data_IF_654284220018
#
_entry.id   IF_654284220018
#
_cell.length_a   1.000
_cell.length_b   1.000
_cell.length_c   1.000
_cell.angle_alpha   90.00
_cell.angle_beta   90.00
_cell.angle_gamma   90.00
#
_symmetry.space_group_name_H-M   'P 1'
#
loop_
_entity.id
_entity.type
_entity.pdbx_description
1 polymer ?
#
# COMPACT_ATOMS: atom_id res chain seq x y z
N UNK A 1 58.46 14.21 20.78
CA UNK A 1 57.72 12.78 20.99
C UNK A 1 56.35 13.23 20.98
N UNK A 2 55.87 14.18 20.74
CA UNK A 2 54.23 14.49 20.98
C UNK A 2 53.69 15.26 19.49
N UNK A 3 53.90 14.02 18.72
CA UNK A 3 53.43 14.38 16.60
C UNK A 3 53.37 13.28 15.89
N UNK A 4 52.79 11.91 16.66
CA UNK A 4 52.44 10.66 16.17
C UNK A 4 51.32 9.75 16.29
N UNK A 5 50.54 10.55 16.97
CA UNK A 5 49.20 10.11 17.68
C UNK A 5 48.09 10.67 16.96
N UNK A 6 47.89 11.14 16.00
CA UNK A 6 46.36 12.17 15.04
C UNK A 6 46.34 11.39 14.36
N UNK A 7 46.72 10.09 13.49
CA UNK A 7 46.04 10.11 12.01
C UNK A 7 45.46 8.55 12.07
N UNK A 8 44.84 7.84 13.39
CA UNK A 8 44.49 6.70 13.42
C UNK A 8 42.85 7.01 13.88
N UNK A 9 42.09 7.71 13.37
CA UNK A 9 40.83 8.13 13.99
C UNK A 9 39.79 8.12 12.63
N UNK A 10 40.40 7.86 11.73
CA UNK A 10 39.65 8.22 10.33
C UNK A 10 39.64 6.88 9.77
N UNK A 11 38.33 5.73 10.47
CA UNK A 11 38.15 4.71 9.83
C UNK A 11 36.61 4.22 10.02
N UNK A 12 35.57 4.78 9.32
CA UNK A 12 33.94 4.35 9.44
C UNK A 12 33.41 3.72 10.46
N UNK A 13 32.12 4.02 10.71
CA UNK A 13 31.40 4.16 11.58
C UNK A 13 30.70 2.80 11.62
N UNK A 14 30.97 2.11 12.77
CA UNK A 14 30.70 0.81 12.44
C UNK A 14 29.06 0.25 12.35
N UNK A 15 29.02 -0.46 11.51
CA UNK A 15 27.77 -1.22 11.16
C UNK A 15 27.31 -2.24 12.16
N UNK A 16 25.24 -1.39 11.85
CA UNK A 16 24.82 -2.58 12.99
C UNK A 16 24.73 -4.07 13.46
N UNK A 17 25.66 -4.62 12.24
CA UNK A 17 25.77 -5.96 12.56
C UNK A 17 26.76 -6.62 12.97
N UNK A 18 27.90 -5.51 13.38
CA UNK A 18 28.97 -6.14 14.34
C UNK A 18 29.23 -6.16 15.90
N UNK A 19 28.33 -5.85 16.30
CA UNK A 19 27.62 -5.79 17.24
C UNK A 19 26.70 -6.91 18.18
N UNK A 20 26.24 -7.69 17.39
CA UNK A 20 25.61 -8.57 17.24
C UNK A 20 26.39 -10.06 17.22
N UNK A 21 27.66 -9.84 16.59
CA UNK A 21 28.25 -11.02 16.56
C UNK A 21 29.83 -11.12 17.96
N UNK A 22 29.56 -10.62 19.02
CA UNK A 22 30.14 -10.32 20.02
C UNK A 22 28.97 -11.16 21.21
N UNK A 23 28.16 -11.83 20.89
CA UNK A 23 27.42 -12.44 21.83
C UNK A 23 27.81 -13.73 22.00
N UNK A 24 28.27 -14.21 23.60
CA UNK A 24 28.88 -15.45 23.63
C UNK A 24 28.28 -16.74 23.27
N UNK A 25 27.25 -16.74 22.18
CA UNK A 25 26.48 -18.04 21.47
C UNK A 25 26.12 -17.62 20.34
N UNK A 26 26.83 -16.80 19.54
CA UNK A 26 27.25 -16.52 17.57
C UNK A 26 27.94 -18.00 17.79
N UNK A 27 27.29 -18.34 16.41
CA UNK A 27 27.56 -20.09 15.81
C UNK A 27 28.87 -19.29 15.48
N UNK A 28 29.92 -20.57 15.55
CA UNK A 28 31.64 -20.43 15.15
C UNK A 28 31.72 -20.02 13.59
N UNK A 29 30.39 -19.44 12.82
CA UNK A 29 30.54 -19.16 11.71
C UNK A 29 31.28 -17.40 11.12
N UNK A 30 30.67 -16.60 12.18
CA UNK A 30 31.11 -15.47 12.29
C UNK A 30 32.63 -14.94 12.30
N UNK A 31 33.67 -15.62 12.76
CA UNK A 31 35.09 -15.85 12.98
C UNK A 31 35.75 -15.81 11.86
N UNK A 32 35.12 -15.84 10.89
CA UNK A 32 35.87 -16.88 9.51
C UNK A 32 35.93 -15.40 8.48
N UNK A 33 35.09 -14.42 8.28
CA UNK A 33 35.46 -13.38 7.33
C UNK A 33 36.34 -12.35 7.15
N UNK A 34 37.68 -12.24 8.16
CA UNK A 34 38.44 -11.05 8.25
C UNK A 34 39.84 -11.30 8.13
N UNK A 35 40.45 -12.63 7.52
CA UNK A 35 41.69 -12.82 7.27
C UNK A 35 42.08 -13.58 6.02
N UNK A 36 42.80 -12.84 4.93
CA UNK A 36 43.22 -13.36 3.81
C UNK A 36 44.26 -14.30 3.83
N UNK A 37 44.32 -15.04 5.13
CA UNK A 37 45.28 -16.30 5.07
C UNK A 37 44.62 -17.51 4.94
N UNK A 38 44.39 -17.78 3.83
CA UNK A 38 44.04 -19.36 3.87
C UNK A 38 44.60 -20.32 4.81
N UNK A 39 43.60 -20.56 5.89
CA UNK A 39 43.70 -21.39 6.79
C UNK A 39 43.97 -22.98 6.06
N UNK A 40 44.84 -23.68 5.63
CA UNK A 40 45.24 -25.01 5.45
C UNK A 40 43.95 -25.72 5.93
N UNK A 41 43.20 -25.67 7.16
CA UNK A 41 41.72 -26.35 7.67
C UNK A 41 40.66 -26.41 6.81
N UNK A 42 40.03 -25.74 6.53
CA UNK A 42 39.19 -24.85 5.69
C UNK A 42 39.37 -25.07 3.92
N UNK A 43 39.29 -26.40 3.67
CA UNK A 43 39.65 -27.12 2.13
C UNK A 43 38.49 -26.01 1.22
N UNK A 44 38.82 -25.21 0.67
CA UNK A 44 37.92 -24.04 -0.61
C UNK A 44 36.56 -24.10 -0.36
N UNK A 45 35.66 -23.92 1.56
CA UNK A 45 34.83 -23.85 1.17
C UNK A 45 34.66 -22.51 1.58
N UNK A 46 33.95 -22.21 0.19
CA UNK A 46 33.46 -20.47 0.31
C UNK A 46 32.10 -20.59 0.96
N UNK A 47 31.92 -19.75 2.00
CA UNK A 47 30.48 -19.65 2.33
C UNK A 47 29.58 -19.16 1.51
N UNK A 48 29.17 -19.76 0.31
CA UNK A 48 27.85 -19.05 -0.92
C UNK A 48 26.38 -18.78 -0.12
N UNK A 49 26.55 -19.58 0.27
CA UNK A 49 24.88 -19.66 0.68
C UNK A 49 24.94 -18.15 2.05
N UNK A 50 26.00 -18.43 2.88
CA UNK A 50 26.48 -17.26 4.01
C UNK A 50 26.10 -15.78 3.24
N UNK A 51 27.21 -15.76 2.29
CA UNK A 51 27.53 -14.29 1.71
C UNK A 51 25.88 -13.97 0.99
N UNK A 52 25.36 -15.12 0.30
CA UNK A 52 23.84 -14.97 -0.46
C UNK A 52 22.66 -13.85 0.36
N UNK A 53 22.64 -15.03 1.36
CA UNK A 53 21.71 -14.43 2.53
C UNK A 53 21.93 -13.41 3.31
N UNK A 54 23.35 -13.33 3.55
CA UNK A 54 24.03 -11.54 4.14
C UNK A 54 24.02 -10.36 3.53
N UNK A 55 24.13 -10.46 1.80
CA UNK A 55 23.92 -9.62 1.01
C UNK A 55 22.59 -9.91 0.64
N UNK A 56 21.41 -10.46 0.63
CA UNK A 56 20.03 -10.45 0.75
C UNK A 56 18.94 -9.66 1.89
N UNK A 57 19.40 -10.35 2.94
CA UNK A 57 18.75 -9.56 3.94
C UNK A 57 18.44 -8.12 4.24
N UNK A 58 19.56 -7.29 3.87
CA UNK A 58 18.43 -6.19 4.09
C UNK A 58 17.83 -5.43 3.04
N UNK A 59 17.60 -6.27 1.68
CA UNK A 59 16.30 -6.50 0.95
C UNK A 59 14.76 -7.06 1.23
N UNK A 60 15.26 -8.35 1.94
CA UNK A 60 14.16 -9.09 2.92
C UNK A 60 13.11 -8.72 3.88
N UNK A 61 14.44 -7.68 4.96
CA UNK A 61 14.25 -7.11 5.86
C UNK A 61 12.63 -6.33 5.74
N UNK A 62 12.39 -5.56 4.97
CA UNK A 62 11.26 -4.85 5.02
C UNK A 62 9.74 -5.83 4.61
N UNK A 63 10.24 -6.73 3.64
CA UNK A 63 8.67 -7.52 3.11
C UNK A 63 8.76 -8.26 4.40
N UNK A 64 9.48 -8.80 5.11
CA UNK A 64 8.96 -9.83 6.77
C UNK A 64 8.25 -8.74 7.46
N UNK A 65 8.95 -7.48 7.46
CA UNK A 65 7.39 -6.62 8.60
C UNK A 65 6.41 -6.44 7.88
N UNK A 66 6.72 -6.52 6.88
CA UNK A 66 5.21 -6.32 5.86
C UNK A 66 4.13 -7.50 6.10
N UNK A 67 4.75 -8.76 5.70
CA UNK A 67 4.15 -9.77 6.06
C UNK A 67 3.49 -9.65 7.69
N UNK A 68 4.42 -9.36 8.61
CA UNK A 68 4.10 -9.47 9.53
C UNK A 68 2.70 -8.14 10.08
N UNK A 69 2.73 -7.18 9.75
CA UNK A 69 1.78 -6.46 9.73
C UNK A 69 0.43 -6.65 9.09
N UNK A 70 0.70 -6.89 7.59
CA UNK A 70 -0.51 -7.47 6.92
C UNK A 70 -1.54 -8.88 7.67
N UNK A 71 -0.72 -9.58 8.16
CA UNK A 71 -1.06 -11.07 9.00
C UNK A 71 -1.91 -10.32 9.87
N UNK A 72 -1.21 -9.70 10.66
CA UNK A 72 -2.12 -9.20 11.69
C UNK A 72 -2.96 -8.76 11.83
N UNK A 73 -3.24 -7.65 10.72
CA UNK A 73 -4.49 -6.64 10.65
C UNK A 73 -5.54 -7.88 9.88
N UNK A 74 -5.24 -9.00 9.11
CA UNK A 74 -5.69 -9.82 8.53
C UNK A 74 -6.47 -11.02 9.53
N UNK A 75 -5.91 -11.30 10.50
CA UNK A 75 -6.40 -11.72 11.66
C UNK A 75 -7.18 -11.10 12.87
N UNK A 76 -7.09 -9.58 12.86
CA UNK A 76 -7.79 -9.01 13.51
C UNK A 76 -9.41 -8.51 12.75
N UNK A 77 -9.51 -8.49 11.19
CA UNK A 77 -10.63 -8.80 10.51
C UNK A 77 -11.07 -10.00 10.97
N UNK A 78 -10.63 -11.34 10.95
CA UNK A 78 -11.41 -12.69 11.10
C UNK A 78 -11.73 -12.72 12.37
N UNK A 79 -11.01 -12.52 13.64
CA UNK A 79 -11.50 -11.94 15.08
C UNK A 79 -12.51 -11.51 15.17
N UNK A 80 -12.58 -10.35 14.85
CA UNK A 80 -13.73 -9.72 14.72
C UNK A 80 -15.21 -10.06 14.21
N UNK A 81 -14.97 -11.11 13.46
CA UNK A 81 -16.17 -11.44 12.57
C UNK A 81 -16.47 -12.92 12.74
N UNK A 82 -16.07 -13.54 13.86
CA UNK A 82 -15.79 -14.90 14.40
C UNK A 82 -17.53 -14.56 15.55
N UNK A 83 -18.20 -15.43 15.21
CA UNK A 83 -19.39 -15.61 16.73
C UNK A 83 -20.43 -14.27 16.41
N UNK A 84 -20.49 -13.31 15.12
CA UNK A 84 -21.51 -12.90 14.89
C UNK A 84 -22.98 -13.23 14.70
N UNK A 85 -23.35 -14.44 13.89
CA UNK A 85 -24.61 -15.25 13.79
C UNK A 85 -24.49 -16.54 14.33
N UNK A 86 -24.77 -16.56 15.76
CA UNK A 86 -25.19 -18.13 16.19
C UNK A 86 -26.83 -17.79 16.22
N UNK A 87 -27.45 -18.80 15.00
CA UNK A 87 -28.73 -18.76 15.62
C UNK A 87 -29.58 -19.92 16.11
N UNK A 88 -30.29 -19.89 17.22
CA UNK A 88 -31.06 -20.80 18.27
C UNK A 88 -32.06 -21.20 17.62
N UNK A 89 -31.69 -22.82 17.05
CA UNK A 89 -32.83 -23.83 16.17
C UNK A 89 -33.40 -24.51 17.48
N UNK A 90 -34.75 -24.31 18.08
CA UNK A 90 -35.29 -25.13 18.72
C UNK A 90 -36.91 -24.56 19.44
N UNK A 91 -37.92 -24.20 18.71
CA UNK A 91 -39.05 -24.46 19.15
C UNK A 91 -39.94 -23.80 18.43
N UNK A 92 -40.69 -25.38 17.45
CA UNK A 92 -41.88 -25.08 16.61
C UNK A 92 -42.43 -26.55 16.32
N UNK A 93 -43.18 -27.51 17.42
CA UNK A 93 -43.83 -28.46 16.80
C UNK A 93 -45.52 -28.67 17.42
N UNK A 94 -46.15 -27.81 18.22
CA UNK A 94 -47.28 -27.86 18.44
C UNK A 94 -48.31 -27.74 17.85
N UNK A 95 -48.51 -26.83 16.72
CA UNK A 95 -49.31 -26.18 15.98
C UNK A 95 -49.48 -26.51 14.58
N UNK A 96 -49.89 -27.98 14.56
CA UNK A 96 -50.73 -28.60 13.61
C UNK A 96 -52.02 -29.48 13.35
N UNK A 97 -52.52 -29.04 14.55
CA UNK A 97 -54.32 -29.78 14.38
C UNK A 97 -55.01 -29.09 13.90
N UNK A 98 -54.79 -27.65 13.99
CA UNK A 98 -55.99 -26.75 13.16
C UNK A 98 -55.66 -26.25 12.22
N UNK A 99 -54.51 -27.05 11.33
CA UNK A 99 -54.54 -26.24 10.09
C UNK A 99 -55.51 -27.17 8.87
N UNK A 100 -55.71 -28.18 9.21
CA UNK A 100 -56.52 -28.97 7.81
C UNK A 100 -57.88 -28.46 7.29
N UNK A 101 -58.80 -28.06 8.25
CA UNK A 101 -60.02 -26.84 7.69
C UNK A 101 -59.79 -25.40 6.49
N UNK A 102 -58.91 -24.81 6.86
CA UNK A 102 -58.25 -23.65 6.31
C UNK A 102 -57.67 -23.81 4.87
N UNK A 103 -57.07 -24.99 5.08
CA UNK A 103 -56.10 -25.48 3.99
C UNK A 103 -56.98 -25.74 2.70
N UNK A 104 -58.19 -26.34 2.86
CA UNK A 104 -58.94 -26.38 1.33
C UNK A 104 -59.77 -25.36 0.81
N UNK A 105 -60.40 -24.65 1.26
CA UNK A 105 -60.46 -23.31 1.14
C UNK A 105 -59.52 -22.12 0.96
N UNK A 106 -58.39 -21.99 1.01
CA UNK A 106 -57.28 -21.37 0.36
C UNK A 106 -56.63 -22.04 -0.68
N UNK A 107 -56.95 -23.42 -1.21
CA UNK A 107 -56.82 -24.43 -2.29
C UNK A 107 -57.51 -23.78 -2.98
N UNK A 108 -58.91 -23.39 -3.03
CA UNK A 108 -59.54 -23.24 -3.91
C UNK A 108 -59.48 -21.59 -4.18
N UNK A 109 -59.13 -20.76 -3.61
CA UNK A 109 -58.62 -19.32 -3.87
C UNK A 109 -57.19 -19.55 -4.41
N UNK A 110 -56.22 -20.03 -4.02
CA UNK A 110 -54.74 -20.03 -4.77
C UNK A 110 -54.71 -20.19 -5.98
N UNK A 111 -55.48 -21.33 -6.68
CA UNK A 111 -55.94 -22.01 -7.90
C UNK A 111 -56.25 -20.87 -9.13
N UNK A 112 -56.98 -19.99 -8.12
CA UNK A 112 -57.79 -18.45 -9.12
C UNK A 112 -56.68 -17.46 -9.28
N UNK A 113 -55.99 -17.30 -8.38
CA UNK A 113 -54.68 -16.19 -8.21
C UNK A 113 -53.59 -16.63 -8.97
N UNK A 114 -53.45 -17.94 -9.01
CA UNK A 114 -51.77 -18.62 -9.63
C UNK A 114 -51.93 -18.51 -11.03
N UNK A 115 -53.66 -18.09 -11.74
CA UNK A 115 -53.64 -17.91 -13.56
C UNK A 115 -52.56 -16.55 -13.61
N UNK A 116 -52.58 -15.71 -12.86
CA UNK A 116 -52.07 -13.92 -13.30
C UNK A 116 -50.86 -14.16 -12.72
N UNK A 117 -50.34 -14.30 -11.63
CA UNK A 117 -49.36 -14.10 -11.20
C UNK A 117 -47.92 -15.14 -11.58
N UNK A 118 -48.44 -16.51 -12.15
CA UNK A 118 -47.72 -17.38 -12.99
C UNK A 118 -47.22 -16.69 -13.98
N UNK A 119 -47.72 -15.57 -14.96
CA UNK A 119 -47.39 -15.02 -15.96
C UNK A 119 -46.24 -13.43 -15.65
N UNK A 120 -46.76 -12.88 -14.39
CA UNK A 120 -45.89 -11.81 -13.77
C UNK A 120 -44.62 -12.40 -12.97
N UNK A 121 -44.62 -14.00 -12.33
CA UNK A 121 -43.58 -14.60 -12.12
C UNK A 121 -42.20 -15.26 -12.64
N UNK A 122 -43.41 -15.71 -14.10
CA UNK A 122 -42.23 -16.16 -14.83
C UNK A 122 -41.58 -14.99 -15.83
N UNK A 123 -42.43 -13.86 -15.76
CA UNK A 123 -41.82 -12.49 -16.31
C UNK A 123 -40.45 -11.78 -15.25
N UNK A 124 -40.81 -12.14 -14.41
CA UNK A 124 -39.80 -11.62 -13.40
C UNK A 124 -38.58 -12.61 -13.35
N UNK A 125 -38.81 -14.10 -13.32
CA UNK A 125 -38.10 -15.08 -13.46
C UNK A 125 -37.45 -15.06 -14.29
N UNK A 126 -37.61 -14.69 -15.61
CA UNK A 126 -37.07 -14.47 -16.80
C UNK A 126 -36.17 -13.00 -16.92
N UNK A 127 -36.93 -11.94 -16.38
CA UNK A 127 -36.31 -10.96 -16.41
C UNK A 127 -34.91 -10.92 -15.20
N UNK A 128 -35.48 -11.66 -13.82
CA UNK A 128 -34.11 -11.85 -13.09
C UNK A 128 -33.17 -13.26 -13.88
N UNK A 129 -33.22 -13.96 -14.02
CA UNK A 129 -32.22 -14.76 -15.18
C UNK A 129 -31.51 -14.16 -16.22
N UNK A 130 -32.47 -12.88 -17.00
CA UNK A 130 -31.48 -12.25 -17.88
C UNK A 130 -30.86 -11.18 -16.79
N UNK A 131 -30.96 -10.67 -16.23
CA UNK A 131 -30.30 -9.77 -15.55
C UNK A 131 -29.21 -10.40 -14.30
N UNK A 132 -29.22 -11.39 -14.07
CA UNK A 132 -28.36 -12.51 -13.64
C UNK A 132 -27.49 -13.28 -14.51
N UNK A 133 -27.84 -13.40 -15.87
CA UNK A 133 -27.01 -14.10 -16.41
C UNK A 133 -26.55 -13.15 -17.46
N UNK A 134 -26.50 -11.45 -17.51
CA UNK A 134 -26.02 -10.22 -17.62
C UNK A 134 -24.83 -9.80 -16.73
N UNK A 135 -25.14 -10.16 -15.55
CA UNK A 135 -24.61 -9.60 -14.13
C UNK A 135 -23.11 -10.81 -14.36
N UNK A 136 -23.69 -12.04 -14.67
CA UNK A 136 -22.65 -13.22 -15.03
C UNK A 136 -22.03 -13.54 -16.18
N UNK A 137 -22.34 -12.74 -17.22
CA UNK A 137 -21.39 -12.58 -18.58
C UNK A 137 -20.71 -11.65 -18.31
N UNK A 138 -20.65 -10.35 -17.68
CA UNK A 138 -19.96 -9.13 -17.04
C UNK A 138 -18.83 -9.40 -15.86
N UNK A 139 -19.57 -9.97 -14.51
CA UNK A 139 -19.08 -10.64 -14.03
C UNK A 139 -17.59 -10.65 -14.00
N UNK A 140 -16.94 -11.52 -14.83
CA UNK A 140 -15.53 -11.60 -15.40
C UNK A 140 -14.74 -10.64 -16.25
N UNK A 141 -15.58 -9.87 -16.87
CA UNK A 141 -14.64 -8.95 -17.61
C UNK A 141 -14.69 -7.26 -16.94
N UNK A 142 -13.28 -6.92 -17.00
CA UNK A 142 -12.61 -5.85 -16.15
C UNK A 142 -12.91 -5.00 -17.30
N UNK A 143 -14.15 -4.20 -17.05
CA UNK A 143 -14.46 -2.93 -18.49
C UNK A 143 -14.00 -2.22 -17.53
N UNK A 144 -12.57 -1.75 -18.58
CA UNK A 144 -11.47 -0.28 -18.76
C UNK A 144 -12.35 0.37 -19.14
N UNK A 145 -13.17 0.35 -19.91
CA UNK A 145 -14.03 1.96 -20.67
C UNK A 145 -14.67 2.51 -19.56
N UNK A 146 -13.83 3.61 -20.06
CA UNK A 146 -13.72 4.57 -18.93
C UNK A 146 -12.78 5.59 -18.08
N UNK A 147 -11.38 4.28 -17.88
CA UNK A 147 -10.82 4.52 -17.36
C UNK A 147 -8.82 4.31 -17.89
N UNK A 148 -9.33 4.41 -19.50
CA UNK A 148 -7.91 3.97 -20.03
C UNK A 148 -7.19 4.75 -20.27
N UNK A 149 -7.44 6.33 -19.71
CA UNK A 149 -6.51 7.45 -20.21
C UNK A 149 -5.97 7.12 -19.10
N UNK A 150 -6.22 7.25 -17.55
CA UNK A 150 -5.65 7.13 -16.08
C UNK A 150 -4.32 5.56 -16.22
N UNK A 151 -5.28 4.84 -16.81
CA UNK A 151 -4.65 3.59 -16.74
C UNK A 151 -3.11 4.03 -17.33
N UNK A 152 -3.23 4.49 -18.65
CA UNK A 152 -2.14 4.82 -19.37
C UNK A 152 -1.20 5.60 -19.15
N UNK A 153 -1.39 6.64 -18.54
CA UNK A 153 -0.48 7.70 -17.67
C UNK A 153 -0.10 6.91 -16.38
N UNK A 154 -1.15 6.12 -15.73
CA UNK A 154 -0.60 5.79 -14.44
C UNK A 154 0.74 4.53 -15.23
N UNK A 155 0.42 3.78 -15.76
CA UNK A 155 1.56 2.54 -16.65
C UNK A 155 2.84 3.43 -16.98
N UNK A 156 2.68 4.51 -17.45
CA UNK A 156 3.83 5.40 -18.61
C UNK A 156 4.29 5.70 -17.13
N UNK A 157 4.14 6.22 -16.06
CA UNK A 157 4.83 6.79 -14.97
C UNK A 157 6.03 5.61 -13.60
N UNK A 158 4.49 4.48 -13.96
CA UNK A 158 5.45 3.20 -13.29
C UNK A 158 6.25 2.55 -14.17
N UNK A 159 6.52 2.49 -15.21
CA UNK A 159 7.34 1.93 -16.21
C UNK A 159 8.68 3.31 -15.85
N UNK A 160 8.47 4.43 -16.44
CA UNK A 160 9.38 5.30 -16.01
C UNK A 160 10.15 5.12 -14.61
N UNK A 161 9.51 5.46 -13.69
CA UNK A 161 10.08 5.54 -12.34
C UNK A 161 10.85 4.23 -12.06
N UNK A 162 10.39 3.11 -12.42
CA UNK A 162 10.65 1.61 -12.55
C UNK A 162 11.95 1.64 -12.93
N UNK A 163 12.27 2.63 -14.48
CA UNK A 163 13.51 2.90 -14.80
C UNK A 163 14.30 3.30 -14.12
N UNK A 164 13.75 4.73 -13.85
CA UNK A 164 14.96 5.83 -12.81
C UNK A 164 15.56 4.68 -10.99
N UNK A 165 14.55 3.84 -10.79
CA UNK A 165 14.95 2.78 -9.92
C UNK A 165 16.01 1.74 -10.06
N UNK A 166 15.71 1.21 -11.02
CA UNK A 166 16.70 0.71 -11.76
C UNK A 166 18.34 0.77 -12.19
N UNK A 167 18.18 2.30 -12.43
CA UNK A 167 19.32 2.69 -12.66
C UNK A 167 20.00 3.37 -11.28
N UNK A 168 19.29 3.70 -10.65
CA UNK A 168 19.54 4.40 -8.80
C UNK A 168 20.54 2.65 -8.67
N UNK A 169 20.32 1.49 -8.68
CA UNK A 169 20.77 0.88 -8.00
C UNK A 169 21.98 0.08 -9.11
N UNK A 170 21.86 0.78 -10.57
CA UNK A 170 23.25 0.03 -10.70
C UNK A 170 24.43 1.59 -10.81
N UNK A 171 24.15 2.82 -10.90
CA UNK A 171 24.80 3.86 -11.03
C UNK A 171 25.49 4.43 -9.66
N UNK A 172 24.77 3.76 -8.67
CA UNK A 172 25.17 4.19 -7.28
C UNK A 172 26.32 3.27 -6.81
N UNK A 173 26.68 2.68 -7.47
CA UNK A 173 28.18 1.95 -7.24
C UNK A 173 29.55 2.57 -7.69
N UNK A 174 29.00 3.50 -8.82
CA UNK A 174 30.44 4.02 -9.23
C UNK A 174 30.50 5.22 -8.72
N UNK A 175 31.87 5.64 -8.65
CA UNK A 175 32.13 6.70 -7.89
C UNK A 175 31.87 8.28 -8.36
N UNK A 176 31.95 8.08 -9.35
CA UNK A 176 31.57 9.38 -10.33
C UNK A 176 29.88 10.02 -10.46
N UNK A 177 28.87 8.54 -10.85
CA UNK A 177 27.79 8.87 -11.03
C UNK A 177 26.81 8.29 -9.96
N UNK A 178 27.16 8.35 -8.50
CA UNK A 178 26.24 7.96 -7.66
C UNK A 178 25.58 9.51 -7.25
N UNK A 179 26.02 10.64 -7.37
CA UNK A 179 25.23 11.78 -7.04
C UNK A 179 24.18 11.78 -8.56
N UNK A 180 24.68 11.61 -9.67
CA UNK A 180 23.34 11.74 -10.63
C UNK A 180 22.38 10.87 -10.37
N UNK A 181 22.96 9.34 -10.05
CA UNK A 181 21.69 8.65 -9.51
C UNK A 181 20.62 8.61 -8.64
N UNK A 182 21.19 9.51 -7.29
CA UNK A 182 20.31 9.81 -6.31
C UNK A 182 19.39 11.02 -7.27
N UNK A 183 19.82 12.26 -7.78
CA UNK A 183 19.20 12.97 -8.38
C UNK A 183 17.78 12.42 -9.39
N UNK A 184 18.31 11.45 -10.19
CA UNK A 184 17.03 10.52 -10.73
C UNK A 184 16.50 9.96 -9.85
N UNK A 185 16.46 9.24 -9.11
CA UNK A 185 15.92 8.71 -8.25
C UNK A 185 15.01 9.86 -7.65
N UNK A 186 16.06 10.49 -6.73
CA UNK A 186 14.48 11.62 -5.79
C UNK A 186 13.52 12.38 -6.76
N UNK A 187 13.84 12.75 -7.82
CA UNK A 187 13.69 13.90 -9.19
C UNK A 187 12.15 12.87 -9.29
N UNK A 188 12.63 11.74 -9.90
CA UNK A 188 11.77 11.11 -10.01
C UNK A 188 10.25 10.57 -9.51
N UNK A 189 10.96 10.74 -7.87
CA UNK A 189 9.48 10.40 -7.07
C UNK A 189 9.06 11.97 -6.31
N UNK A 190 9.63 12.59 -6.43
CA UNK A 190 9.46 14.75 -6.47
C UNK A 190 8.12 14.19 -7.80
N UNK A 191 8.12 14.22 -8.74
CA UNK A 191 7.00 13.92 -9.77
C UNK A 191 6.33 13.21 -9.79
N UNK A 192 6.45 11.96 -9.35
CA UNK A 192 5.30 11.25 -8.86
C UNK A 192 4.52 12.00 -8.00
N UNK A 193 4.86 12.04 -6.78
CA UNK A 193 4.26 13.09 -5.99
C UNK A 193 3.85 14.46 -6.67
N UNK A 194 4.21 14.74 -7.07
CA UNK A 194 3.62 16.87 -7.40
C UNK A 194 2.53 16.20 -8.58
N UNK A 195 2.71 15.24 -9.04
CA UNK A 195 1.45 14.85 -10.45
C UNK A 195 0.64 14.02 -9.69
N UNK A 196 0.69 13.37 -8.39
CA UNK A 196 -0.39 12.76 -7.70
C UNK A 196 -1.20 13.75 -7.01
N UNK A 197 -0.40 15.11 -6.39
CA UNK A 197 -1.38 16.24 -5.58
C UNK A 197 -1.84 16.80 -7.01
N UNK A 198 -1.54 16.96 -8.12
CA UNK A 198 -2.35 17.72 -9.28
C UNK A 198 -3.50 16.65 -9.32
N UNK A 199 -3.95 15.23 -9.66
CA UNK A 199 -4.77 14.58 -9.75
C UNK A 199 -5.52 14.11 -8.77
N UNK A 200 -5.13 14.82 -7.88
CA UNK A 200 -6.43 14.51 -6.22
C UNK A 200 -6.72 15.70 -6.15
N UNK A 201 -6.45 16.92 -6.77
CA UNK A 201 -7.32 18.03 -6.73
C UNK A 201 -8.34 18.18 -7.93
N UNK A 202 -7.72 17.70 -9.05
CA UNK A 202 -8.57 17.42 -10.13
C UNK A 202 -9.77 16.34 -9.60
N UNK A 203 -9.16 15.60 -8.98
CA UNK A 203 -10.28 14.36 -8.30
C UNK A 203 -11.61 15.04 -7.50
N UNK A 204 -10.90 15.65 -6.08
CA UNK A 204 -12.12 16.45 -5.67
C UNK A 204 -12.57 16.91 -6.35
N UNK A 205 -12.67 17.98 -7.78
CA UNK A 205 -13.28 18.96 -8.64
C UNK A 205 -14.46 17.70 -8.78
N UNK A 206 -13.97 16.82 -9.70
CA UNK A 206 -14.82 15.84 -10.05
C UNK A 206 -15.74 15.22 -9.65
N UNK A 207 -15.44 14.87 -8.41
CA UNK A 207 -16.07 13.77 -6.94
C UNK A 207 -17.14 14.88 -6.76
N UNK A 208 -16.56 15.99 -7.07
CA UNK A 208 -18.19 16.74 -5.90
C UNK A 208 -19.83 16.64 -6.54
N UNK A 209 -19.79 16.37 -7.69
CA UNK A 209 -21.11 16.17 -8.28
C UNK A 209 -21.83 14.67 -7.85
N UNK A 210 -21.06 13.76 -6.79
CA UNK A 210 -21.65 12.29 -6.62
C UNK A 210 -22.03 12.54 -5.22
N UNK A 211 -23.06 11.98 -4.89
CA UNK A 211 -23.82 12.02 -3.69
C UNK A 211 -23.00 11.55 -2.88
N UNK A 212 -23.31 11.83 -1.77
CA UNK A 212 -22.98 11.72 -0.18
C UNK A 212 -23.66 10.41 0.51
N UNK A 213 -22.96 9.24 0.34
CA UNK A 213 -23.83 8.49 1.56
C UNK A 213 -23.18 8.22 2.84
N UNK A 214 -23.97 8.77 3.67
CA UNK A 214 -23.48 7.56 5.08
C UNK A 214 -23.35 6.38 5.74
N UNK A 215 -23.84 5.62 4.60
CA UNK A 215 -23.78 4.15 5.07
C UNK A 215 -22.29 3.63 5.42
N UNK A 216 -22.33 2.53 6.83
CA UNK A 216 -20.86 2.20 7.30
C UNK A 216 -19.86 2.07 6.70
N UNK A 217 -18.89 3.22 6.38
CA UNK A 217 -17.66 3.08 5.70
C UNK A 217 -16.57 1.82 7.30
N UNK A 218 -15.89 0.45 6.78
CA UNK A 218 -15.57 -0.07 7.92
C UNK A 218 -14.36 0.29 8.91
N UNK A 219 -14.94 0.99 10.01
CA UNK A 219 -14.02 1.86 10.79
C UNK A 219 -12.45 1.51 11.06
N UNK A 220 -12.42 -0.05 10.57
CA UNK A 220 -11.07 -0.64 10.79
C UNK A 220 -10.17 0.05 9.57
N UNK A 221 -10.49 -0.09 8.36
CA UNK A 221 -9.96 0.28 7.09
C UNK A 221 -9.30 2.41 7.42
N UNK A 222 -10.33 3.16 8.50
CA UNK A 222 -9.99 4.54 8.59
C UNK A 222 -8.91 4.56 9.37
N UNK A 223 -9.14 3.53 10.51
CA UNK A 223 -8.10 3.55 11.62
C UNK A 223 -6.58 2.81 11.00
N UNK A 224 -6.56 2.18 10.18
CA UNK A 224 -5.06 1.47 10.16
C UNK A 224 -4.79 2.56 8.76
N UNK A 225 -5.43 3.35 8.23
CA UNK A 225 -4.97 4.16 7.38
C UNK A 225 -4.35 5.45 7.99
N UNK A 226 -5.33 5.34 8.97
CA UNK A 226 -4.54 6.95 10.08
C UNK A 226 -3.40 6.29 11.10
N UNK A 227 -3.21 5.39 11.35
CA UNK A 227 -1.82 4.79 11.70
C UNK A 227 -0.82 4.72 10.82
N UNK A 228 -1.12 4.20 9.72
CA UNK A 228 0.27 3.83 8.86
C UNK A 228 0.96 5.60 8.70
N UNK A 229 -0.50 6.35 8.35
CA UNK A 229 0.13 7.55 7.54
C UNK A 229 0.63 8.44 8.85
N UNK A 230 0.69 8.05 9.70
CA UNK A 230 1.72 8.61 11.34
C UNK A 230 3.21 8.32 11.27
N UNK A 231 3.28 7.33 10.77
CA UNK A 231 4.30 6.74 10.23
C UNK A 231 5.46 7.56 9.35
N UNK A 232 4.47 7.53 7.96
CA UNK A 232 5.04 8.34 6.96
C UNK A 232 5.57 10.04 7.80
N UNK A 233 4.35 10.38 8.35
CA UNK A 233 4.56 11.96 8.88
C UNK A 233 6.06 12.17 10.08
N UNK A 234 6.21 11.27 10.55
CA UNK A 234 6.87 11.50 11.85
C UNK A 234 8.64 11.06 10.36
N UNK A 235 8.65 10.22 9.11
CA UNK A 235 9.68 10.03 8.60
C UNK A 235 10.51 11.56 7.70
N UNK A 236 8.87 11.95 7.59
CA UNK A 236 9.27 13.64 6.34
C UNK A 236 9.38 14.51 7.62
N UNK A 237 8.94 14.58 8.75
CA UNK A 237 9.12 15.97 9.40
C UNK A 237 11.15 15.59 10.08
N UNK A 238 11.64 14.48 10.39
CA UNK A 238 12.86 14.33 10.59
C UNK A 238 13.77 14.40 9.53
N UNK A 239 12.91 14.34 7.80
CA UNK A 239 13.66 14.45 6.98
C UNK A 239 13.57 15.71 6.52
N UNK A 240 12.45 16.63 6.70
CA UNK A 240 12.55 17.90 6.89
C UNK A 240 13.50 18.65 7.43
N UNK A 241 13.53 18.78 8.80
CA UNK A 241 14.33 19.16 9.68
C UNK A 241 16.11 18.78 9.49
N UNK A 242 16.38 17.83 9.24
CA UNK A 242 17.69 17.20 8.34
C UNK A 242 17.96 18.58 7.38
N UNK A 243 17.17 18.51 6.01
CA UNK A 243 17.36 19.02 5.18
C UNK A 243 17.49 20.61 5.58
N UNK A 244 16.40 21.32 5.73
CA UNK A 244 15.85 22.22 6.26
C UNK A 244 17.34 23.24 6.97
N UNK A 245 17.69 22.70 8.40
CA UNK A 245 19.38 23.08 8.72
C UNK A 245 20.36 23.12 8.29
N UNK A 246 20.44 22.26 7.46
CA UNK A 246 21.42 22.36 6.59
C UNK A 246 21.40 22.45 5.06
N UNK A 247 20.18 23.24 4.60
CA UNK A 247 19.42 23.49 3.36
C UNK A 247 20.64 24.19 2.26
N UNK A 248 21.24 24.97 3.03
CA UNK A 248 22.43 26.18 2.18
C UNK A 248 24.07 25.33 1.82
N UNK A 249 23.75 23.97 2.61
CA UNK A 249 25.65 23.88 2.60
C UNK A 249 25.41 23.04 1.44
N UNK A 250 24.62 22.07 0.84
CA UNK A 250 24.60 21.04 -0.18
C UNK A 250 23.45 21.26 -0.41
N UNK A 251 23.44 21.10 -2.04
CA UNK A 251 22.14 21.09 -3.19
C UNK A 251 21.71 19.94 -2.76
N UNK A 252 21.89 18.34 -2.13
CA UNK A 252 21.01 17.68 -1.99
C UNK A 252 20.09 17.51 -0.51
N UNK A 253 20.34 18.68 0.10
CA UNK A 253 20.02 18.99 1.71
C UNK A 253 18.14 19.52 0.90
N UNK A 254 18.96 20.19 0.51
CA UNK A 254 17.44 21.30 -0.49
C UNK A 254 16.30 20.33 -0.97
N UNK A 255 17.15 18.98 -1.51
CA UNK A 255 16.22 18.04 -2.43
C UNK A 255 15.49 17.10 -1.43
N UNK A 256 16.09 16.84 0.01
CA UNK A 256 15.85 16.10 0.69
C UNK A 256 14.28 17.15 1.54
N UNK A 257 14.72 18.07 2.04
CA UNK A 257 13.87 19.11 2.04
C UNK A 257 12.42 18.92 1.30
N UNK A 258 12.49 19.35 0.13
CA UNK A 258 11.42 19.08 -0.67
C UNK A 258 10.48 18.20 -0.79
N UNK A 259 11.54 17.32 -0.74
CA UNK A 259 10.86 15.81 -0.73
C UNK A 259 10.43 15.37 0.16
N UNK A 260 10.22 15.62 1.25
CA UNK A 260 10.09 15.79 2.46
C UNK A 260 8.74 16.35 2.38
N UNK A 261 8.49 18.18 1.88
CA UNK A 261 7.81 18.65 2.43
C UNK A 261 6.23 18.50 0.89
N UNK A 262 6.98 17.72 -0.02
CA UNK A 262 5.81 17.21 -1.02
C UNK A 262 5.20 15.96 -0.42
N UNK A 263 5.85 15.50 0.59
CA UNK A 263 5.33 13.98 0.51
C UNK A 263 4.17 14.05 2.05
N UNK A 264 4.69 15.07 2.88
CA UNK A 264 3.42 15.38 3.82
C UNK A 264 2.30 16.22 3.35
N UNK A 265 2.55 17.28 2.17
CA UNK A 265 1.19 17.57 1.55
C UNK A 265 0.64 16.48 0.82
N UNK A 266 1.18 15.58 -0.11
CA UNK A 266 0.14 14.70 -0.80
C UNK A 266 -0.05 13.67 -0.14
N UNK A 267 0.12 13.42 1.16
CA UNK A 267 -0.08 12.41 2.48
C UNK A 267 -1.35 12.98 2.86
N UNK A 268 -1.59 14.21 3.37
CA UNK A 268 -2.48 14.86 3.64
C UNK A 268 -3.60 14.93 2.83
N UNK A 269 -3.50 15.54 1.70
CA UNK A 269 -4.71 15.78 0.69
C UNK A 269 -5.15 13.85 0.18
N UNK A 270 -4.41 13.20 -0.03
CA UNK A 270 -4.71 11.72 -0.10
C UNK A 270 -6.02 11.12 1.00
N UNK A 271 -5.34 11.30 2.25
CA UNK A 271 -6.03 10.94 3.29
C UNK A 271 -7.51 11.47 2.90
N UNK A 272 -7.52 12.75 2.74
CA UNK A 272 -8.77 13.56 2.31
C UNK A 272 -9.70 12.89 1.29
N UNK A 273 -8.93 12.99 0.63
CA UNK A 273 -9.53 12.60 -0.30
C UNK A 273 -10.67 10.74 -0.81
N UNK A 274 -9.15 9.69 -0.22
CA UNK A 274 -9.62 8.79 0.40
C UNK A 274 -11.28 8.68 1.46
N UNK A 275 -11.07 9.40 2.10
CA UNK A 275 -12.08 9.47 3.32
C UNK A 275 -13.66 10.10 2.44
N UNK A 276 -13.09 11.55 1.71
CA UNK A 276 -14.23 11.62 0.84
C UNK A 276 -15.08 10.82 -0.34
N UNK A 277 -14.31 10.24 -1.06
CA UNK A 277 -14.89 9.62 -2.36
C UNK A 277 -14.98 8.23 -1.52
N UNK A 278 -14.51 7.28 -0.39
CA UNK A 278 -15.05 6.38 0.62
C UNK A 278 -16.43 6.39 0.36
N UNK A 279 -17.14 7.63 0.51
CA UNK A 279 -18.22 8.21 1.04
C UNK A 279 -19.01 7.92 0.02
N UNK A 280 -18.84 8.45 -1.50
CA UNK A 280 -19.59 8.83 -2.30
C UNK A 280 -19.97 8.01 -3.55
N UNK A 281 -20.92 7.36 -3.42
CA UNK A 281 -21.07 6.72 -4.75
C UNK A 281 -22.21 7.23 -5.97
N UNK A 282 -21.99 6.64 -7.10
CA UNK A 282 -22.72 6.92 -8.52
C UNK A 282 -24.56 6.31 -8.13
N UNK A 283 -25.42 7.39 -8.50
CA UNK A 283 -26.82 7.19 -8.18
C UNK A 283 -27.41 7.82 -9.55
N UNK A 284 -26.73 8.53 -10.40
CA UNK A 284 -27.50 8.44 -11.91
C UNK A 284 -27.43 7.82 -13.04
N UNK A 285 -28.09 7.07 -13.88
CA UNK A 285 -27.99 6.32 -15.16
C UNK A 285 -26.96 7.26 -15.86
N UNK A 286 -26.59 8.65 -16.09
CA UNK A 286 -26.05 9.34 -16.91
C UNK A 286 -24.02 8.98 -16.61
N UNK A 287 -24.12 9.00 -15.11
CA UNK A 287 -22.69 9.03 -14.29
C UNK A 287 -22.97 7.83 -14.46
N UNK A 288 -23.15 7.28 -14.60
CA UNK A 288 -22.95 5.56 -14.80
C UNK A 288 -22.29 5.44 -16.38
N UNK A 289 -22.28 6.08 -17.29
CA UNK A 289 -21.80 6.27 -18.56
C UNK A 289 -20.77 7.17 -18.71
N UNK A 290 -20.80 8.14 -18.17
CA UNK A 290 -19.50 9.19 -18.07
C UNK A 290 -18.29 8.59 -17.00
N UNK A 291 -18.88 7.57 -15.93
CA UNK A 291 -17.68 7.27 -14.98
C UNK A 291 -17.10 8.50 -14.30
N UNK A 292 -17.98 9.82 -13.84
CA UNK A 292 -16.80 10.61 -13.58
C UNK A 292 -15.53 10.30 -11.90
N UNK A 293 -14.52 10.49 -12.06
CA UNK A 293 -13.72 10.65 -10.98
C UNK A 293 -12.66 9.09 -11.43
N UNK A 294 -13.26 8.35 -12.08
CA UNK A 294 -12.68 6.75 -12.42
C UNK A 294 -11.25 6.84 -12.70
N UNK A 295 -11.03 7.45 -14.09
CA UNK A 295 -10.00 7.88 -14.73
C UNK A 295 -8.83 8.11 -13.37
N UNK A 296 -9.06 9.25 -12.46
CA UNK A 296 -8.51 10.21 -11.55
C UNK A 296 -8.06 8.44 -10.45
N UNK A 297 -9.49 7.91 -10.00
CA UNK A 297 -8.87 7.18 -9.19
C UNK A 297 -7.69 5.56 -9.89
N UNK A 298 -7.85 4.98 -10.78
CA UNK A 298 -7.15 4.14 -11.60
C UNK A 298 -5.84 4.89 -11.53
N UNK A 299 -5.54 6.26 -11.87
CA UNK A 299 -4.51 7.10 -11.89
C UNK A 299 -3.18 6.85 -10.54
N UNK A 300 -4.43 7.35 -9.59
CA UNK A 300 -3.68 7.19 -7.96
C UNK A 300 -3.41 6.03 -7.45
N UNK A 301 -4.42 4.98 -7.95
CA UNK A 301 -4.06 3.51 -7.63
C UNK A 301 -2.72 3.18 -8.02
N UNK A 302 -2.51 3.26 -9.30
CA UNK A 302 -1.09 2.89 -10.08
C UNK A 302 -0.06 3.66 -9.18
N UNK A 303 0.04 5.32 -9.14
CA UNK A 303 0.62 5.94 -8.57
C UNK A 303 1.36 5.17 -7.09
N UNK A 304 0.19 4.99 -6.89
CA UNK A 304 0.22 4.71 -5.20
C UNK A 304 1.38 3.63 -4.99
N UNK A 305 1.23 2.64 -6.12
CA UNK A 305 1.43 0.87 -6.14
C UNK A 305 3.31 1.42 -6.72
N UNK A 306 2.73 2.39 -7.44
CA UNK A 306 4.24 3.05 -8.06
C UNK A 306 5.31 3.17 -7.36
N UNK A 307 4.95 4.13 -6.03
CA UNK A 307 5.11 4.69 -4.60
C UNK A 307 5.83 3.62 -4.20
N UNK A 308 4.81 2.48 -3.24
CA UNK A 308 4.98 1.82 -2.63
C UNK A 308 6.17 0.97 -2.78
N UNK A 309 6.54 0.52 -4.28
CA UNK A 309 7.94 -0.15 -4.75
C UNK A 309 8.94 0.29 -4.09
N UNK A 310 8.85 1.94 -4.38
CA UNK A 310 10.02 2.88 -4.20
C UNK A 310 10.36 2.60 -2.96
N UNK A 311 9.66 2.58 -2.06
CA UNK A 311 9.41 2.60 -0.45
C UNK A 311 9.76 1.44 0.03
N UNK A 312 9.80 0.15 -0.44
CA UNK A 312 10.30 -0.89 -0.34
C UNK A 312 11.73 -1.37 -0.61
N UNK A 313 12.57 -0.10 -1.94
CA UNK A 313 13.65 -0.47 -2.27
C UNK A 313 14.49 0.85 -1.19
N UNK A 314 13.61 1.71 -0.60
CA UNK A 314 14.35 2.83 -0.66
C UNK A 314 15.54 2.81 1.07
N UNK A 315 15.46 2.04 1.79
CA UNK A 315 16.20 1.74 2.80
C UNK A 315 17.83 1.91 2.18
N UNK A 316 17.45 1.06 0.83
CA UNK A 316 19.28 0.85 -0.30
C UNK A 316 19.45 2.43 -0.31
N UNK A 317 18.37 2.75 -0.35
CA UNK A 317 18.68 4.68 -1.15
C UNK A 317 19.30 5.68 -0.26
N UNK A 318 18.71 5.15 1.21
CA UNK A 318 19.18 6.26 2.05
C UNK A 318 20.29 6.15 3.16
N UNK A 319 20.92 4.89 2.93
CA UNK A 319 22.33 4.58 2.97
C UNK A 319 23.18 5.22 2.07
N UNK A 320 23.11 5.30 1.06
CA UNK A 320 23.65 5.85 -0.49
C UNK A 320 23.58 7.51 -0.04
N UNK A 321 22.23 8.04 0.48
CA UNK A 321 22.14 9.39 0.66
C UNK A 321 22.67 9.79 2.26
N UNK A 322 23.95 10.69 2.39
CA UNK A 322 24.66 10.62 3.62
C UNK A 322 23.55 12.15 4.50
N UNK A 323 22.75 12.50 4.04
CA UNK A 323 22.24 13.70 4.67
C UNK A 323 21.45 13.73 6.06
N UNK A 324 20.54 12.85 6.43
CA UNK A 324 20.08 12.28 7.57
C UNK A 324 21.23 11.84 8.44
N UNK A 325 21.96 10.75 7.78
CA UNK A 325 22.98 9.94 8.55
C UNK A 325 23.71 10.87 9.36
N UNK A 326 24.15 11.69 8.49
CA UNK A 326 25.46 13.48 8.77
C UNK A 326 24.71 13.83 9.85
N UNK A 327 23.34 14.20 10.10
CA UNK A 327 22.50 15.02 10.97
C UNK A 327 22.49 14.32 12.13
N UNK A 328 21.69 13.22 12.18
CA UNK A 328 20.71 12.55 13.31
C UNK A 328 22.11 11.67 14.19
N UNK A 329 23.54 11.30 13.18
CA UNK A 329 24.01 10.19 13.40
C UNK A 329 23.56 8.40 13.11
N UNK A 330 24.43 7.44 13.08
CA UNK A 330 23.87 6.09 12.25
C UNK A 330 23.03 5.86 13.19
N UNK A 331 22.91 5.65 14.26
CA UNK A 331 21.80 5.02 15.43
C UNK A 331 20.69 5.86 15.37
N UNK A 332 20.47 7.04 15.72
CA UNK A 332 19.20 7.84 15.82
C UNK A 332 18.55 7.45 14.49
N UNK A 333 18.83 7.77 13.53
CA UNK A 333 18.45 7.37 11.98
C UNK A 333 18.28 6.19 11.74
N UNK A 334 18.74 5.11 12.03
CA UNK A 334 18.49 3.64 11.94
C UNK A 334 17.39 3.16 12.79
N UNK A 335 17.12 3.87 14.23
CA UNK A 335 16.13 3.50 14.95
C UNK A 335 14.54 3.87 14.35
N UNK A 336 14.81 5.42 13.87
CA UNK A 336 13.39 6.11 13.17
C UNK A 336 13.06 5.18 11.93
N UNK A 337 14.00 4.70 11.32
CA UNK A 337 13.82 3.87 9.86
C UNK A 337 12.92 2.60 10.24
N UNK A 338 13.11 1.93 10.73
CA UNK A 338 13.17 0.80 11.25
C UNK A 338 12.00 1.10 11.92
N UNK A 339 11.22 1.99 12.40
CA UNK A 339 9.98 1.92 12.68
C UNK A 339 8.87 2.53 11.82
N UNK A 340 9.43 3.55 10.94
CA UNK A 340 9.03 4.21 10.13
C UNK A 340 8.61 4.00 8.97
N UNK A 341 9.44 3.24 8.02
CA UNK A 341 9.99 2.61 6.86
C UNK A 341 8.66 1.59 6.94
N UNK A 342 8.00 0.52 7.34
CA UNK A 342 7.43 -0.07 7.47
C UNK A 342 5.85 0.10 7.68
N UNK A 343 5.63 1.59 7.90
CA UNK A 343 4.59 2.21 8.35
C UNK A 343 4.43 3.13 6.84
N UNK A 344 5.00 3.61 6.82
CA UNK A 344 4.97 4.19 4.87
C UNK A 344 4.92 3.22 3.74
N UNK A 345 4.88 1.85 4.02
CA UNK A 345 5.30 0.77 2.84
C UNK A 345 3.82 0.39 3.24
N UNK A 346 3.45 0.68 4.02
CA UNK A 346 1.89 -0.19 4.64
C UNK A 346 1.32 0.53 4.34
N UNK A 347 0.82 2.10 4.80
CA UNK A 347 0.50 2.80 3.96
C UNK A 347 -0.01 3.42 2.48
N UNK A 348 1.04 3.25 1.96
CA UNK A 348 1.12 3.04 0.35
C UNK A 348 0.47 1.66 -0.47
N UNK A 349 0.48 0.78 0.35
CA UNK A 349 -0.12 -0.26 -0.05
C UNK A 349 -1.69 -0.81 0.35
N UNK A 350 -1.78 0.24 1.57
CA UNK A 350 -3.25 0.33 2.10
C UNK A 350 -4.12 1.36 1.24
N UNK A 351 -3.35 2.32 0.84
CA UNK A 351 -4.10 3.61 0.10
C UNK A 351 -4.16 2.37 -1.62
N UNK A 352 -3.65 1.89 -1.89
CA UNK A 352 -3.84 1.47 -3.66
C UNK A 352 -4.86 0.55 -3.11
N UNK A 353 -5.02 -0.29 -2.44
CA UNK A 353 -6.18 -1.04 -2.11
C UNK A 353 -7.53 -0.73 -1.32
N UNK A 354 -7.47 0.49 -0.66
CA UNK A 354 -8.69 1.47 -0.60
C UNK A 354 -9.18 1.72 -1.95
N UNK A 355 -7.69 2.36 -2.29
CA UNK A 355 -8.43 2.69 -4.13
C UNK A 355 -9.18 1.78 -4.82
N UNK A 356 -8.92 0.56 -5.16
CA UNK A 356 -9.22 -0.49 -6.33
C UNK A 356 -10.34 -0.94 -5.78
N UNK A 357 -10.86 -0.97 -4.11
CA UNK A 357 -12.16 -1.06 -3.91
C UNK A 357 -12.67 -0.17 -4.02
N UNK A 358 -12.72 0.87 -3.44
CA UNK A 358 -13.56 2.24 -4.12
C UNK A 358 -13.50 1.87 -5.55
N UNK A 359 -13.13 1.74 -6.72
CA UNK A 359 -13.01 1.95 -8.24
C UNK A 359 -14.26 0.61 -8.78
N UNK A 360 -13.99 -0.57 -7.59
CA UNK A 360 -14.84 -1.56 -7.70
C UNK A 360 -16.72 -1.09 -7.08
N UNK A 361 -16.54 -0.58 -6.22
CA UNK A 361 -17.56 -0.29 -5.49
C UNK A 361 -18.46 1.08 -6.11
N UNK A 362 -17.94 2.04 -6.45
CA UNK A 362 -18.27 3.30 -6.66
C UNK A 362 -19.23 3.04 -8.02
N UNK A 363 -18.79 1.81 -8.81
CA UNK A 363 -19.46 2.00 -10.26
C UNK A 363 -20.21 0.72 -10.26
N UNK A 364 -20.70 -0.06 -9.38
CA UNK A 364 -21.34 -1.08 -9.63
C UNK A 364 -23.05 -0.61 -9.04
N UNK A 365 -24.03 -0.64 -10.26
CA UNK A 365 -25.30 -0.31 -9.33
C UNK A 365 -25.72 -1.46 -8.83
N UNK A 366 -26.28 -1.29 -7.36
CA UNK A 366 -26.74 -1.86 -6.66
C UNK A 366 -28.63 -1.40 -7.33
N UNK A 367 -28.94 -2.69 -7.53
CA UNK A 367 -30.59 -3.10 -7.41
C UNK A 367 -30.81 -3.05 -6.15
N UNK A 368 -31.19 -1.06 -5.62
CA UNK A 368 -31.92 -1.20 -4.58
C UNK A 368 -33.53 -1.06 -5.12
#
# INVERSE_FOLDING_TARGET
>A
IIQKNLTAFATDPPLFWDEFAESPLAPAALVSANRTLIDPQTCGRVNIMGSIVQDSAPYLFPFIIEYSLIGAAVIYVMWRHIGRHASYYGQREEENELLIDANVIFQKAFQRYQGEEDLEQRLEVIMSRRVVALAQANAGRVDCVGASKGLFFGLLLLVGSLICLILFFVLVHHPQLGLLAIYLADVSHCALMGLSIIAIIIGFIRVQGLKFQGEEQSDLNDILQRVSAFGLFVYAVFSIIAGALTALTSEPNLLVMITGSLSVVEVVLQLLFIADIGRRRVHLPEHDRSKPGRQIVTFLLICNVTVWIIYTFETQKVIANPVQLDFYGFLAWSMVQRVTLPLCIFYRFHSAVTLAEIWKTSYKPRLD
#
